data_IF_160343496248
#
_entry.id   IF_160343496248
#
_cell.length_a   1.000
_cell.length_b   1.000
_cell.length_c   1.000
_cell.angle_alpha   90.00
_cell.angle_beta   90.00
_cell.angle_gamma   90.00
#
_symmetry.space_group_name_H-M   'P 1'
#
loop_
_entity.id
_entity.type
_entity.pdbx_description
1 polymer ?
#
# COMPACT_ATOMS: atom_id res chain seq x y z
N UNK A 1 -15.53 -16.92 -0.92
CA UNK A 1 -14.58 -15.42 -0.40
C UNK A 1 -14.88 -14.21 -1.93
N UNK A 2 -15.41 -13.23 -2.18
CA UNK A 2 -14.81 -12.61 -3.04
C UNK A 2 -13.90 -12.16 -3.36
N UNK A 3 -12.80 -12.55 -4.18
CA UNK A 3 -11.28 -12.09 -4.67
C UNK A 3 -11.14 -10.38 -4.25
N UNK A 4 -12.00 -9.62 -4.45
CA UNK A 4 -11.84 -8.16 -4.76
C UNK A 4 -11.63 -7.79 -3.09
N UNK A 5 -12.69 -7.88 -2.31
CA UNK A 5 -12.66 -7.88 -0.72
C UNK A 5 -11.54 -8.22 -0.03
N UNK A 6 -10.68 -9.46 -0.32
CA UNK A 6 -9.45 -9.91 0.42
C UNK A 6 -8.32 -8.32 -0.04
N UNK A 7 -8.33 -7.83 -1.15
CA UNK A 7 -7.23 -7.33 -1.77
C UNK A 7 -7.70 -5.53 -0.70
N UNK A 8 -9.26 -5.43 -0.95
CA UNK A 8 -8.78 -4.32 0.32
C UNK A 8 -8.40 -4.32 1.65
N UNK A 9 -8.34 -5.49 2.22
CA UNK A 9 -7.98 -5.72 3.55
C UNK A 9 -6.83 -5.45 3.62
N UNK A 10 -6.06 -6.70 2.67
CA UNK A 10 -4.30 -6.31 2.62
C UNK A 10 -3.89 -5.65 1.04
N UNK A 11 -3.32 -5.00 1.31
CA UNK A 11 -2.35 -4.35 0.46
C UNK A 11 -1.16 -5.10 0.04
N UNK A 12 -0.70 -6.16 -0.81
CA UNK A 12 0.66 -6.73 -0.68
C UNK A 12 1.70 -5.26 -1.60
N UNK A 13 0.91 -4.42 -1.97
CA UNK A 13 2.08 -3.13 -2.71
C UNK A 13 2.50 -2.35 -1.40
N UNK A 14 1.37 -2.23 0.33
CA UNK A 14 1.74 -1.28 0.85
C UNK A 14 2.94 -2.31 1.93
N UNK A 15 3.32 -3.66 1.69
CA UNK A 15 4.08 -4.37 2.28
C UNK A 15 5.41 -4.16 1.39
N UNK A 16 5.49 -4.44 -0.14
CA UNK A 16 6.62 -4.39 -0.91
C UNK A 16 6.48 -2.84 -0.92
N UNK A 17 6.01 -1.70 -0.68
CA UNK A 17 7.10 -0.44 0.07
C UNK A 17 7.64 0.01 1.11
N UNK A 18 7.13 -1.19 2.15
CA UNK A 18 8.10 -1.25 3.27
C UNK A 18 9.45 -2.10 3.28
N UNK A 19 9.14 -2.86 2.69
CA UNK A 19 10.22 -4.07 2.15
C UNK A 19 11.50 -3.19 1.56
N UNK A 20 11.23 -2.42 0.04
CA UNK A 20 11.78 -1.81 -0.68
C UNK A 20 12.68 -0.42 0.01
N UNK A 21 11.56 0.30 0.84
CA UNK A 21 11.94 1.59 2.02
C UNK A 21 13.08 0.77 2.69
N UNK A 22 13.16 -0.83 3.22
CA UNK A 22 13.81 -0.78 4.48
C UNK A 22 15.23 -1.45 3.30
N UNK A 23 14.81 -1.64 2.23
CA UNK A 23 16.11 -2.07 1.66
C UNK A 23 16.86 -0.96 0.91
N UNK A 24 16.40 -0.10 0.79
CA UNK A 24 17.13 1.09 -0.21
C UNK A 24 17.85 1.99 0.65
N UNK A 25 17.28 1.95 2.14
CA UNK A 25 17.82 2.38 3.33
C UNK A 25 18.87 1.61 4.17
N UNK A 26 19.17 0.68 3.67
CA UNK A 26 20.12 -0.28 4.03
C UNK A 26 20.23 -1.09 5.86
N UNK A 27 18.45 -0.97 5.87
CA UNK A 27 17.80 -1.51 7.46
C UNK A 27 17.44 -3.40 7.06
N UNK A 28 17.64 -3.92 5.83
CA UNK A 28 17.33 -4.67 5.32
C UNK A 28 18.21 -5.41 4.48
N UNK A 29 19.06 -6.91 4.12
CA UNK A 29 19.88 -7.18 3.70
C UNK A 29 18.99 -7.23 1.70
N UNK A 30 19.71 -8.03 1.06
CA UNK A 30 19.12 -7.98 -0.15
C UNK A 30 18.23 -9.76 -0.24
N UNK A 31 18.77 -10.49 0.59
CA UNK A 31 18.35 -11.92 0.60
C UNK A 31 16.89 -11.91 1.53
N UNK A 32 17.25 -11.27 2.50
CA UNK A 32 15.67 -10.70 3.70
C UNK A 32 14.77 -9.97 2.61
N UNK A 33 15.04 -8.94 1.57
CA UNK A 33 13.99 -8.88 0.61
C UNK A 33 13.75 -9.32 -0.38
N UNK A 34 14.02 -10.54 -0.87
CA UNK A 34 13.64 -11.91 -1.65
C UNK A 34 13.07 -12.78 -1.36
N UNK A 35 13.01 -12.84 0.17
CA UNK A 35 12.48 -14.46 1.07
C UNK A 35 10.74 -13.72 1.41
N UNK A 36 10.74 -11.64 1.75
CA UNK A 36 9.96 -11.25 1.92
C UNK A 36 8.65 -10.97 0.50
N UNK A 37 9.55 -10.46 -0.45
CA UNK A 37 8.81 -9.82 -1.76
C UNK A 37 8.31 -11.73 -2.33
N UNK A 38 8.40 -13.14 -2.42
CA UNK A 38 8.23 -14.21 -2.32
C UNK A 38 6.63 -14.28 -1.31
N UNK A 39 7.10 -14.10 -0.54
CA UNK A 39 6.10 -14.12 0.80
C UNK A 39 4.47 -13.39 0.61
N UNK A 40 4.98 -11.96 0.28
CA UNK A 40 3.99 -10.71 -0.35
C UNK A 40 3.37 -11.03 -1.75
N UNK A 41 3.50 -11.64 -2.48
CA UNK A 41 3.58 -11.53 -3.83
C UNK A 41 3.41 -12.99 -5.08
N UNK A 42 4.40 -14.00 -4.77
CA UNK A 42 5.17 -14.79 -5.45
C UNK A 42 6.28 -13.90 -6.09
N UNK A 43 6.29 -14.93 -7.05
CA UNK A 43 7.10 -14.06 -8.27
C UNK A 43 6.91 -12.61 -8.79
N UNK A 44 8.09 -11.97 -8.76
CA UNK A 44 7.71 -10.12 -9.31
C UNK A 44 8.56 -10.17 -10.64
N UNK A 45 8.12 -9.30 -11.55
CA UNK A 45 8.49 -9.37 -12.90
C UNK A 45 8.42 -7.86 -12.87
N UNK A 46 8.52 -7.20 -14.21
CA UNK A 46 8.89 -5.48 -14.30
C UNK A 46 8.39 -5.75 -15.94
N UNK A 47 7.97 -4.56 -16.22
CA UNK A 47 7.36 -4.21 -17.75
C UNK A 47 7.59 -2.39 -17.36
N UNK A 48 8.86 -2.54 -18.56
CA UNK A 48 8.75 -0.85 -18.83
C UNK A 48 7.70 -0.06 -20.04
N UNK A 49 7.05 0.91 -19.51
CA UNK A 49 5.78 0.84 -19.90
C UNK A 49 6.20 2.15 -20.56
N UNK A 50 6.18 3.67 -20.04
CA UNK A 50 6.76 4.43 -20.44
C UNK A 50 8.08 5.20 -19.65
N UNK A 51 8.71 4.28 -19.66
CA UNK A 51 9.75 4.53 -19.05
C UNK A 51 11.31 5.00 -19.47
N UNK A 52 12.09 5.92 -18.85
CA UNK A 52 13.68 6.56 -18.86
C UNK A 52 14.04 5.52 -17.86
N UNK A 53 15.10 4.49 -18.26
CA UNK A 53 15.93 3.74 -16.95
C UNK A 53 17.48 3.64 -17.06
N UNK A 54 18.04 3.39 -16.25
CA UNK A 54 19.56 3.62 -16.11
C UNK A 54 19.69 2.35 -17.43
N UNK A 55 20.45 2.50 -18.34
CA UNK A 55 21.67 0.78 -18.93
C UNK A 55 21.80 0.04 -17.78
N UNK A 56 21.60 -0.22 -16.90
CA UNK A 56 22.08 -1.18 -16.02
C UNK A 56 21.18 -2.82 -16.21
N UNK A 57 20.29 -2.64 -17.06
CA UNK A 57 19.27 -3.95 -17.72
C UNK A 57 19.51 -3.97 -18.78
N UNK A 58 19.28 -4.91 -19.49
CA UNK A 58 18.52 -5.17 -21.34
C UNK A 58 17.59 -5.18 -21.21
N UNK A 59 16.65 -3.81 -21.72
CA UNK A 59 15.17 -3.31 -21.97
C UNK A 59 14.43 -4.27 -22.81
N UNK A 60 15.67 -5.28 -23.23
CA UNK A 60 14.90 -5.88 -24.55
C UNK A 60 14.03 -7.14 -24.28
N UNK A 61 14.79 -7.41 -23.26
CA UNK A 61 14.85 -8.67 -22.00
C UNK A 61 13.76 -8.37 -21.13
N UNK A 62 12.93 -9.63 -21.09
CA UNK A 62 11.81 -10.15 -19.93
C UNK A 62 12.22 -9.43 -18.40
N UNK A 63 11.88 -8.43 -17.92
CA UNK A 63 12.65 -8.01 -17.10
C UNK A 63 12.09 -8.84 -15.53
N UNK A 64 12.65 -9.84 -14.63
CA UNK A 64 12.28 -10.61 -13.83
C UNK A 64 12.65 -9.80 -12.61
N UNK A 65 12.59 -10.61 -10.97
CA UNK A 65 12.57 -9.96 -9.52
C UNK A 65 14.14 -9.05 -9.61
N UNK A 66 15.55 -9.96 -9.82
CA UNK A 66 16.56 -9.40 -10.24
C UNK A 66 16.84 -7.89 -10.51
N UNK A 67 16.07 -7.94 -12.03
CA UNK A 67 16.42 -7.00 -13.56
C UNK A 67 15.47 -5.78 -12.25
N UNK A 68 14.25 -6.05 -11.66
CA UNK A 68 13.47 -5.27 -11.17
C UNK A 68 14.56 -4.14 -10.08
N UNK A 69 14.90 -5.03 -8.68
CA UNK A 69 15.42 -4.68 -8.07
C UNK A 69 16.79 -3.85 -8.55
N UNK A 70 17.62 -4.97 -9.50
CA UNK A 70 18.66 -3.53 -9.67
C UNK A 70 18.33 -2.19 -10.58
N UNK A 71 17.08 -1.98 -11.15
CA UNK A 71 16.71 -0.97 -11.53
C UNK A 71 15.91 0.01 -10.37
N UNK A 72 15.54 -0.44 -8.86
CA UNK A 72 15.01 0.17 -7.97
C UNK A 72 16.49 0.60 -7.07
N UNK A 73 17.75 -0.15 -7.15
CA UNK A 73 18.98 0.27 -6.73
C UNK A 73 19.42 1.05 -7.65
N UNK A 74 19.45 1.12 -8.72
CA UNK A 74 20.14 2.36 -10.13
C UNK A 74 19.85 3.63 -9.59
N UNK A 75 18.12 3.81 -9.65
CA UNK A 75 17.81 4.74 -9.74
C UNK A 75 17.96 5.60 -8.28
N UNK A 76 17.87 4.80 -7.47
CA UNK A 76 18.08 5.30 -5.55
C UNK A 76 19.35 5.65 -5.12
N UNK A 77 20.44 4.77 -5.85
CA UNK A 77 21.80 4.81 -5.33
C UNK A 77 22.14 6.39 -5.14
N UNK A 78 22.63 6.77 -4.20
CA UNK A 78 23.46 7.87 -3.85
C UNK A 78 22.52 9.14 -4.11
N UNK A 79 21.23 9.07 -3.88
CA UNK A 79 20.34 9.92 -3.44
C UNK A 79 20.46 10.95 -1.95
N UNK A 80 19.83 11.94 -1.59
CA UNK A 80 20.12 12.78 -0.74
C UNK A 80 19.14 12.80 0.21
N UNK A 81 18.97 10.83 0.54
CA UNK A 81 17.76 10.96 1.68
C UNK A 81 18.25 11.51 3.05
N UNK A 82 16.92 11.98 3.71
CA UNK A 82 16.48 12.26 5.27
C UNK A 82 15.18 12.70 5.46
N UNK A 83 14.99 13.45 7.03
CA UNK A 83 14.23 13.07 7.66
C UNK A 83 13.01 14.24 6.91
N UNK A 84 13.57 15.26 6.29
CA UNK A 84 12.75 16.59 5.42
C UNK A 84 12.97 16.62 4.33
N UNK A 85 13.37 15.82 3.39
CA UNK A 85 13.75 15.17 2.16
C UNK A 85 12.50 14.40 2.08
N UNK A 86 12.26 14.60 -0.07
CA UNK A 86 11.41 13.64 0.06
C UNK A 86 12.10 11.80 -0.05
N UNK A 87 11.20 10.71 0.46
CA UNK A 87 11.03 10.02 0.83
C UNK A 87 11.66 9.06 -0.15
N UNK A 88 12.80 7.88 -0.42
CA UNK A 88 13.36 7.64 -1.20
C UNK A 88 11.83 6.61 -2.12
N UNK A 89 11.62 5.84 -1.14
CA UNK A 89 9.72 5.52 -1.39
C UNK A 89 8.72 5.62 -0.41
N UNK A 90 7.32 5.99 -1.67
CA UNK A 90 6.46 6.25 -1.20
C UNK A 90 5.38 5.49 -1.96
N UNK A 91 4.02 5.21 -0.71
CA UNK A 91 2.99 4.42 -1.21
C UNK A 91 1.80 5.45 -1.65
N UNK A 92 1.27 4.99 -3.17
CA UNK A 92 0.06 5.83 -3.23
C UNK A 92 -1.37 4.15 -3.37
N UNK A 93 -1.82 5.30 -3.05
CA UNK A 93 -3.30 4.25 -2.52
C UNK A 93 -4.56 5.11 -3.04
N UNK A 94 -5.27 4.63 -3.99
CA UNK A 94 -6.79 5.08 -4.50
C UNK A 94 -8.09 3.87 -4.17
N UNK A 95 -9.13 4.56 -4.51
CA UNK A 95 -10.09 3.99 -4.62
C UNK A 95 -11.51 4.63 -4.10
N UNK A 96 -12.53 3.98 -4.24
CA UNK A 96 -13.87 4.80 -4.16
C UNK A 96 -13.35 6.21 -2.82
N UNK A 97 -13.97 7.15 -4.14
CA UNK A 97 -13.95 8.60 -3.41
C UNK A 97 -12.54 9.15 -3.28
N UNK A 98 -11.54 8.65 -3.70
CA UNK A 98 -10.21 9.16 -3.73
C UNK A 98 -9.20 8.13 -4.83
N UNK A 99 -8.94 9.35 -5.80
CA UNK A 99 -8.02 9.45 -7.15
C UNK A 99 -6.56 9.36 -6.51
N UNK A 100 -5.82 8.57 -7.28
CA UNK A 100 -4.72 8.14 -7.05
C UNK A 100 -3.72 9.99 -7.27
N UNK A 101 -2.95 10.17 -6.50
CA UNK A 101 -1.95 11.55 -6.78
C UNK A 101 -0.87 11.27 -7.36
N UNK A 102 -1.00 10.99 -8.78
CA UNK A 102 -0.37 11.06 -9.78
C UNK A 102 -1.35 12.03 -10.86
N UNK A 103 -0.73 12.24 -12.34
CA UNK A 103 -0.87 13.00 -13.42
C UNK A 103 -1.61 12.96 -14.34
N UNK A 104 -2.79 13.54 -13.77
CA UNK A 104 -4.43 13.05 -14.56
C UNK A 104 -3.83 13.27 -15.93
N UNK A 105 -4.85 12.40 -16.63
CA UNK A 105 -5.00 12.32 -17.88
C UNK A 105 -3.90 11.00 -18.67
N UNK A 106 -3.23 10.47 -18.00
CA UNK A 106 -2.23 9.90 -18.20
C UNK A 106 -2.31 8.25 -18.53
N UNK A 107 -1.42 7.76 -19.26
CA UNK A 107 -1.77 6.07 -19.06
C UNK A 107 -1.25 5.46 -17.62
N UNK A 108 -0.50 6.11 -16.80
CA UNK A 108 0.31 5.82 -15.93
C UNK A 108 -0.82 5.90 -14.82
N UNK A 109 -2.03 7.37 -14.58
CA UNK A 109 -2.51 7.48 -13.90
C UNK A 109 -4.06 6.62 -14.26
N UNK A 110 -4.25 6.11 -15.45
CA UNK A 110 -5.42 4.76 -15.54
C UNK A 110 -5.07 4.02 -14.73
N UNK A 111 -3.60 3.31 -15.52
CA UNK A 111 -3.32 2.38 -14.69
C UNK A 111 -3.10 2.31 -12.88
N UNK A 112 -2.84 3.72 -12.13
CA UNK A 112 -2.74 3.02 -10.70
C UNK A 112 -4.38 3.39 -10.52
N UNK A 113 -4.94 3.80 -11.11
CA UNK A 113 -6.94 3.98 -10.92
C UNK A 113 -7.08 2.48 -10.59
N UNK A 114 -6.68 1.75 -11.80
CA UNK A 114 -7.35 0.21 -12.03
C UNK A 114 -6.85 -0.20 -11.10
N UNK A 115 -5.92 -0.49 -10.14
CA UNK A 115 -4.95 -0.97 -9.68
C UNK A 115 -5.51 -0.84 -7.68
N UNK A 116 -5.22 0.55 -7.80
CA UNK A 116 -5.99 1.07 -6.62
C UNK A 116 -4.66 1.65 -5.75
N UNK A 117 -3.37 1.25 -6.27
CA UNK A 117 -2.60 1.13 -5.52
C UNK A 117 -0.81 1.43 -6.50
N UNK A 118 0.09 2.18 -6.14
CA UNK A 118 1.14 2.23 -6.89
C UNK A 118 2.52 2.85 -5.76
N UNK A 119 3.48 2.24 -6.01
CA UNK A 119 5.24 2.78 -5.51
C UNK A 119 5.69 3.85 -6.35
N UNK A 120 5.82 5.02 -5.61
CA UNK A 120 6.71 6.16 -6.39
C UNK A 120 8.07 5.72 -5.66
N UNK A 121 9.18 5.96 -6.95
CA UNK A 121 10.42 5.97 -6.46
C UNK A 121 11.35 6.94 -6.53
N UNK A 122 11.89 7.63 -5.61
CA UNK A 122 12.58 9.18 -5.82
C UNK A 122 14.04 8.65 -6.43
N UNK A 123 13.88 9.12 -7.76
CA UNK A 123 15.77 8.91 -8.04
C UNK A 123 16.71 9.94 -7.71
N UNK A 124 17.83 9.34 -7.61
CA UNK A 124 18.40 10.04 -7.08
C UNK A 124 18.93 11.41 -7.86
N UNK A 125 18.65 11.61 -9.03
CA UNK A 125 18.65 12.72 -9.85
C UNK A 125 17.44 13.36 -9.53
N UNK A 126 17.81 14.53 -8.99
CA UNK A 126 16.41 15.74 -8.73
C UNK A 126 15.65 16.12 -10.16
N UNK A 127 13.96 15.83 -9.69
CA UNK A 127 13.42 15.69 -10.49
C UNK A 127 12.51 14.96 -11.63
N UNK A 128 13.57 13.89 -11.03
CA UNK A 128 12.99 12.24 -11.82
C UNK A 128 12.45 11.47 -10.55
N UNK A 129 11.16 11.00 -11.21
CA UNK A 129 10.42 9.57 -9.99
C UNK A 129 10.22 8.80 -11.36
N UNK A 130 9.87 7.21 -10.56
CA UNK A 130 9.45 6.04 -11.44
C UNK A 130 8.64 6.16 -10.49
N UNK A 131 7.48 5.17 -11.11
CA UNK A 131 6.24 4.92 -10.53
C UNK A 131 5.77 3.36 -10.77
N UNK A 132 5.94 2.24 -9.89
CA UNK A 132 5.93 0.87 -10.15
C UNK A 132 4.16 0.87 -9.68
N UNK A 133 3.51 0.48 -10.71
CA UNK A 133 1.62 0.17 -10.73
C UNK A 133 1.32 -1.75 -10.74
N UNK A 134 1.31 -1.94 -9.70
CA UNK A 134 1.31 -3.68 -9.37
C UNK A 134 0.26 -3.72 -10.71
N UNK A 135 0.53 -4.97 -11.52
CA UNK A 135 -0.58 -6.37 -12.45
C UNK A 135 -0.49 -7.32 -11.68
N UNK A 136 -1.80 -8.23 -10.81
CA UNK A 136 -1.55 -9.77 -10.76
C UNK A 136 -1.99 -10.21 -11.89
N UNK A 137 -0.91 -11.10 -11.86
CA UNK A 137 -0.93 -12.28 -13.26
C UNK A 137 -2.27 -13.09 -12.82
N UNK A 138 -2.59 -13.82 -13.55
CA UNK A 138 -3.83 -14.76 -13.14
C UNK A 138 -3.14 -15.59 -12.84
N UNK A 139 -4.05 -16.78 -11.88
CA UNK A 139 -3.54 -18.20 -12.00
C UNK A 139 -2.67 -18.29 -10.58
N UNK A 140 -2.35 -16.87 -9.92
CA UNK A 140 -1.02 -16.76 -9.10
C UNK A 140 -0.08 -16.64 -9.30
N UNK A 141 0.53 -16.43 -10.90
CA UNK A 141 1.28 -16.02 -11.15
C UNK A 141 2.62 -15.04 -10.98
N UNK A 142 2.18 -14.95 -10.02
CA UNK A 142 2.99 -13.22 -8.97
C UNK A 142 2.48 -12.16 -8.98
N UNK A 143 3.42 -11.18 -9.30
CA UNK A 143 2.53 -9.51 -9.60
C UNK A 143 3.94 -9.10 -10.72
N UNK A 144 3.49 -8.45 -11.50
CA UNK A 144 4.17 -7.74 -12.52
C UNK A 144 3.83 -6.19 -12.87
N UNK A 145 5.09 -5.66 -12.63
CA UNK A 145 5.39 -4.12 -12.10
C UNK A 145 5.20 -3.23 -13.34
N UNK A 146 4.06 -2.54 -13.81
CA UNK A 146 4.22 -1.99 -14.82
C UNK A 146 5.58 -0.41 -14.24
N UNK A 147 6.46 -0.57 -14.87
CA UNK A 147 7.37 0.65 -14.66
C UNK A 147 6.90 2.01 -15.52
N UNK A 148 6.64 2.71 -14.88
CA UNK A 148 6.84 4.46 -15.67
C UNK A 148 7.87 5.31 -15.34
N UNK A 149 8.44 6.35 -15.67
CA UNK A 149 9.35 7.52 -15.41
C UNK A 149 8.38 8.77 -15.45
N UNK A 150 8.49 9.48 -14.47
CA UNK A 150 8.01 10.81 -14.38
C UNK A 150 8.84 12.32 -14.08
N UNK A 151 8.79 12.68 -14.96
CA UNK A 151 9.38 14.07 -14.96
C UNK A 151 8.61 15.37 -14.28
N UNK A 152 9.41 16.12 -13.11
CA UNK A 152 8.72 17.13 -12.62
C UNK A 152 8.25 16.82 -11.16
N UNK A 153 7.48 17.40 -10.64
CA UNK A 153 6.82 17.22 -9.06
C UNK A 153 5.77 16.77 -9.19
N UNK A 154 5.39 15.32 -8.30
CA UNK A 154 4.38 14.66 -8.26
C UNK A 154 3.89 15.17 -7.71
N UNK A 155 2.00 15.16 -7.33
CA UNK A 155 1.64 15.89 -5.86
C UNK A 155 1.33 14.51 -4.35
N UNK A 156 2.15 15.72 -3.64
CA UNK A 156 1.97 15.07 -2.03
C UNK A 156 0.81 15.06 -1.36
N UNK A 157 0.83 14.17 -0.52
CA UNK A 157 -0.61 13.49 0.57
C UNK A 157 -0.12 14.78 1.84
N UNK A 158 -1.03 15.71 2.11
CA UNK A 158 -0.73 16.30 3.33
C UNK A 158 0.06 15.48 4.30
N UNK A 159 1.40 15.65 4.66
CA UNK A 159 2.26 14.61 5.65
C UNK A 159 1.19 14.30 6.90
N UNK A 160 0.96 13.64 7.32
CA UNK A 160 0.49 12.81 8.73
C UNK A 160 1.14 12.14 9.42
N UNK A 161 1.79 12.89 10.73
CA UNK A 161 2.16 12.40 12.03
C UNK A 161 0.96 10.61 12.06
N UNK A 162 1.82 9.45 12.73
CA UNK A 162 1.36 8.20 12.94
C UNK A 162 0.17 9.03 14.19
N UNK A 163 0.11 9.65 15.19
CA UNK A 163 -0.66 10.30 15.69
C UNK A 163 -1.30 10.60 15.30
N UNK A 164 -1.83 11.33 14.52
CA UNK A 164 -2.79 12.04 13.63
C UNK A 164 -3.86 11.49 13.02
N UNK A 165 -2.54 10.41 12.04
CA UNK A 165 -3.66 9.46 11.31
C UNK A 165 -4.50 9.28 12.49
N UNK A 166 -3.86 7.76 13.87
CA UNK A 166 -4.50 7.02 14.12
C UNK A 166 -5.71 7.70 15.07
N UNK A 167 -5.55 9.00 15.42
CA UNK A 167 -7.08 10.08 15.65
C UNK A 167 -7.77 9.98 14.57
N UNK A 168 -7.81 10.57 13.41
CA UNK A 168 -8.30 10.86 12.36
C UNK A 168 -9.26 9.22 11.80
N UNK A 169 -8.60 8.24 12.06
CA UNK A 169 -9.18 6.97 11.69
C UNK A 169 -10.04 6.39 13.22
N UNK A 170 -9.78 6.76 14.67
CA UNK A 170 -10.05 6.31 15.79
C UNK A 170 -11.59 7.28 14.86
N UNK A 171 -11.73 8.70 14.62
CA UNK A 171 -13.25 9.33 14.48
C UNK A 171 -13.44 9.05 13.62
N UNK A 172 -13.33 8.55 12.47
CA UNK A 172 -13.74 7.99 11.37
C UNK A 172 -14.69 6.78 11.46
N UNK A 173 -13.77 5.96 12.67
CA UNK A 173 -14.52 4.43 12.73
C UNK A 173 -16.01 5.33 14.18
N UNK A 174 -15.63 6.29 14.81
CA UNK A 174 -16.91 6.05 15.67
C UNK A 174 -18.14 7.39 15.12
N UNK A 175 -17.72 7.67 14.05
CA UNK A 175 -18.84 8.44 12.73
C UNK A 175 -19.49 7.58 12.26
N UNK A 176 -18.61 6.36 11.49
CA UNK A 176 -19.41 5.03 10.15
C UNK A 176 -20.55 4.17 11.39
N UNK A 177 -19.75 3.92 12.93
CA UNK A 177 -20.74 3.20 13.72
C UNK A 177 -21.88 4.26 14.02
N UNK A 178 -21.94 5.22 14.40
CA UNK A 178 -22.87 6.17 14.39
C UNK A 178 -23.96 6.01 13.21
N UNK A 179 -23.49 5.87 12.39
CA UNK A 179 -24.08 5.81 11.26
C UNK A 179 -24.85 5.22 10.67
N UNK A 180 -23.81 3.96 10.71
CA UNK A 180 -24.70 2.61 10.81
C UNK A 180 -26.00 2.56 11.80
N UNK A 181 -25.30 2.91 12.90
CA UNK A 181 -26.66 2.59 13.91
C UNK A 181 -27.64 3.41 13.78
N UNK A 182 -27.73 4.64 12.93
CA UNK A 182 -29.17 5.40 13.07
C UNK A 182 -30.06 4.85 11.61
N UNK A 183 -29.12 4.21 10.85
CA UNK A 183 -29.62 3.77 9.21
C UNK A 183 -30.54 2.58 9.90
N UNK A 184 -29.86 1.40 10.83
CA UNK A 184 -30.45 0.30 11.24
C UNK A 184 -31.22 -0.24 11.96
N UNK A 185 -31.96 0.84 13.10
CA UNK A 185 -32.36 0.28 14.10
C UNK A 185 -33.08 -1.51 14.48
N UNK A 186 -32.43 -1.52 14.88
CA UNK A 186 -32.90 -3.29 15.42
C UNK A 186 -32.20 -4.25 14.45
N UNK A 187 -31.60 -4.54 13.52
CA UNK A 187 -30.70 -5.20 12.36
C UNK A 187 -30.02 -6.19 13.62
N UNK A 188 -31.08 -7.19 13.75
CA UNK A 188 -30.00 -8.45 14.56
C UNK A 188 -29.19 -9.66 13.38
N UNK A 189 -28.36 -10.24 13.36
CA UNK A 189 -27.07 -10.97 12.86
C UNK A 189 -28.52 -12.06 12.55
N UNK A 190 -28.41 -12.45 11.45
CA UNK A 190 -29.33 -13.80 10.78
C UNK A 190 -28.83 -15.22 11.31
N UNK A 191 -29.96 -15.91 12.25
CA UNK A 191 -29.16 -17.42 12.86
C UNK A 191 -28.31 -18.15 11.57
N UNK A 192 -27.39 -18.31 12.07
CA UNK A 192 -26.43 -19.56 11.09
C UNK A 192 -25.51 -19.07 10.33
N UNK A 193 -24.98 -17.39 10.39
CA UNK A 193 -24.22 -17.01 10.01
C UNK A 193 -22.88 -17.22 10.77
N UNK A 194 -21.27 -17.75 10.05
CA UNK A 194 -20.45 -17.39 10.75
C UNK A 194 -19.63 -16.37 11.42
N UNK A 195 -19.97 -16.52 12.95
CA UNK A 195 -18.92 -15.71 14.12
C UNK A 195 -18.56 -14.47 13.20
N UNK A 196 -18.81 -13.08 13.34
CA UNK A 196 -17.80 -12.15 12.50
C UNK A 196 -16.69 -12.10 13.17
N UNK A 197 -16.54 -12.03 14.67
CA UNK A 197 -15.27 -12.17 14.93
C UNK A 197 -14.31 -13.58 14.87
N UNK A 198 -14.92 -14.70 14.79
CA UNK A 198 -14.07 -15.49 14.12
C UNK A 198 -13.04 -15.10 12.34
N UNK A 199 -14.53 -14.83 11.84
CA UNK A 199 -14.10 -14.36 10.51
C UNK A 199 -12.59 -13.38 10.77
N UNK A 200 -13.43 -12.36 11.31
CA UNK A 200 -12.57 -10.94 11.39
C UNK A 200 -10.67 -11.87 11.94
N UNK A 201 -10.59 -12.89 12.78
CA UNK A 201 -9.19 -13.08 13.54
C UNK A 201 -8.73 -13.67 12.63
N UNK A 202 -9.63 -15.35 11.76
CA UNK A 202 -9.14 -15.71 10.60
C UNK A 202 -8.28 -14.28 9.03
N UNK A 203 -9.12 -13.60 8.76
CA UNK A 203 -8.25 -12.86 7.94
C UNK A 203 -6.91 -11.97 8.42
N UNK A 204 -7.35 -11.62 9.82
CA UNK A 204 -6.16 -11.00 10.72
C UNK A 204 -5.03 -12.07 10.48
N UNK A 205 -4.96 -13.42 10.90
CA UNK A 205 -4.09 -14.16 10.98
C UNK A 205 -3.82 -14.47 9.69
N UNK A 206 -4.04 -14.48 8.74
CA UNK A 206 -4.53 -14.60 7.05
C UNK A 206 -2.95 -13.43 6.62
N UNK A 207 -3.39 -12.26 7.46
CA UNK A 207 -2.40 -11.47 6.69
C UNK A 207 -1.44 -10.98 7.34
N UNK A 208 -1.20 -11.26 8.26
CA UNK A 208 -0.07 -12.03 9.46
C UNK A 208 0.96 -12.57 9.26
N UNK A 209 0.62 -13.77 7.64
CA UNK A 209 1.70 -14.70 7.34
C UNK A 209 2.79 -13.41 6.51
N UNK A 210 2.60 -12.10 5.95
CA UNK A 210 3.71 -11.77 5.33
C UNK A 210 4.31 -10.80 6.50
N UNK A 211 5.70 -11.40 6.70
CA UNK A 211 6.06 -10.77 7.98
C UNK A 211 6.44 -9.19 7.15
N UNK A 212 6.50 -8.04 8.25
CA UNK A 212 6.85 -6.82 8.07
C UNK A 212 8.42 -6.69 8.71
N UNK A 213 9.61 -5.54 7.84
CA UNK A 213 10.63 -5.58 8.29
C UNK A 213 10.73 -5.47 10.20
N UNK A 214 11.73 -6.47 10.34
CA UNK A 214 12.15 -6.36 11.86
C UNK A 214 12.09 -4.60 12.42
N UNK A 215 13.20 -3.59 11.74
CA UNK A 215 13.26 -2.66 12.08
C UNK A 215 11.67 -1.70 12.14
N UNK A 216 10.64 -2.32 11.83
CA UNK A 216 9.57 -1.59 11.27
C UNK A 216 9.42 -0.32 12.89
N UNK A 217 9.24 0.99 12.70
CA UNK A 217 9.13 1.89 13.70
C UNK A 217 7.69 1.37 14.49
N UNK A 218 7.66 0.95 15.58
CA UNK A 218 6.52 0.81 16.50
C UNK A 218 5.18 1.84 16.23
N UNK A 219 5.32 3.12 16.15
CA UNK A 219 4.34 3.61 15.57
C UNK A 219 3.58 3.44 14.30
N UNK A 220 4.17 3.27 13.17
CA UNK A 220 4.02 2.83 12.56
C UNK A 220 3.68 1.59 12.11
N UNK A 221 3.81 0.21 12.68
CA UNK A 221 3.15 -0.79 12.51
C UNK A 221 2.20 -1.16 13.85
N UNK A 222 1.61 -0.01 14.72
CA UNK A 222 0.68 -0.10 15.56
C UNK A 222 -0.42 0.68 14.70
N UNK A 223 -0.32 1.68 13.62
CA UNK A 223 -1.05 2.39 12.86
C UNK A 223 -1.99 0.92 11.88
N UNK A 224 -0.22 0.71 11.59
CA UNK A 224 -0.83 -0.43 10.06
C UNK A 224 -2.04 -1.65 10.85
N UNK A 225 -1.52 -2.21 11.60
CA UNK A 225 -2.48 -3.42 12.55
C UNK A 225 -3.50 -2.77 13.07
N UNK A 226 -3.92 -1.32 13.21
CA UNK A 226 -5.25 -1.42 13.59
C UNK A 226 -5.81 -1.00 12.49
N UNK A 227 -5.32 -0.10 11.35
CA UNK A 227 -5.87 0.31 9.54
C UNK A 227 -6.17 -1.19 9.05
N UNK A 228 -5.33 -2.19 8.89
CA UNK A 228 -5.94 -3.65 8.67
C UNK A 228 -7.47 -4.12 9.40
N UNK A 229 -7.10 -4.07 10.53
CA UNK A 229 -8.10 -4.86 11.37
C UNK A 229 -9.52 -4.21 11.34
N UNK A 230 -9.42 -2.83 11.08
CA UNK A 230 -10.67 -2.09 10.65
C UNK A 230 -11.09 -2.46 8.90
N UNK A 231 -10.58 -2.48 8.50
CA UNK A 231 -10.38 -3.08 6.93
C UNK A 231 -11.01 -3.96 6.38
N UNK A 232 -10.69 -5.37 7.49
CA UNK A 232 -11.00 -6.43 8.05
C UNK A 232 -12.49 -6.59 8.47
N UNK A 233 -12.56 -5.84 9.81
CA UNK A 233 -13.98 -5.68 9.40
C UNK A 233 -14.87 -5.54 8.86
N UNK A 234 -14.50 -4.61 8.07
CA UNK A 234 -16.03 -3.60 6.74
C UNK A 234 -15.52 -4.72 5.90
N UNK A 235 -14.72 -5.10 5.37
CA UNK A 235 -14.72 -6.48 4.43
C UNK A 235 -15.49 -7.81 4.88
N UNK A 236 -15.88 -7.88 5.72
CA UNK A 236 -16.82 -9.44 6.57
C UNK A 236 -17.90 -8.32 6.67
N UNK A 237 -18.13 -7.21 7.19
CA UNK A 237 -19.48 -7.01 6.95
C UNK A 237 -20.48 -6.33 5.48
N UNK A 238 -19.40 -6.73 4.87
CA UNK A 238 -20.09 -6.63 3.59
C UNK A 238 -20.26 -7.87 2.96
N UNK A 239 -19.67 -8.69 3.54
CA UNK A 239 -20.41 -10.60 3.07
C UNK A 239 -21.50 -10.60 2.97
N UNK A 240 -21.64 -10.57 4.37
CA UNK A 240 -23.53 -10.96 5.18
C UNK A 240 -24.72 -10.71 4.67
N UNK A 241 -24.68 -9.61 3.46
CA UNK A 241 -26.09 -9.69 3.30
C UNK A 241 -25.86 -8.99 1.34
N UNK A 242 -26.83 -9.75 0.60
CA UNK A 242 -26.70 -9.15 -0.64
C UNK A 242 -27.87 -7.87 -0.64
N UNK A 243 -27.18 -6.76 -0.67
CA UNK A 243 -28.08 -5.58 -0.71
C UNK A 243 -27.99 -4.60 0.50
N UNK A 244 -27.47 -5.21 1.66
CA UNK A 244 -27.16 -4.79 2.89
C UNK A 244 -26.07 -3.58 2.90
N UNK A 245 -24.85 -4.14 1.76
CA UNK A 245 -23.36 -3.59 1.90
C UNK A 245 -24.33 -1.91 1.19
N UNK A 246 -24.43 -1.80 0.09
CA UNK A 246 -25.17 -0.88 -0.59
C UNK A 246 -25.83 0.54 0.54
N UNK A 247 -26.49 0.09 1.88
CA UNK A 247 -27.19 0.90 1.99
C UNK A 247 -26.40 1.40 3.26
N UNK A 248 -24.86 0.90 3.48
CA UNK A 248 -24.00 1.76 4.59
C UNK A 248 -22.69 2.39 3.60
N UNK A 249 -22.70 2.27 2.01
CA UNK A 249 -21.94 2.92 1.44
C UNK A 249 -21.51 3.91 1.71
N UNK A 250 -22.45 4.78 1.99
CA UNK A 250 -22.50 6.15 1.99
C UNK A 250 -21.37 6.68 4.07
N UNK A 251 -21.48 5.64 4.45
CA UNK A 251 -20.72 6.14 5.82
C UNK A 251 -19.74 4.98 5.64
N UNK A 252 -19.73 4.32 4.83
CA UNK A 252 -18.18 3.21 4.84
C UNK A 252 -17.00 3.83 3.64
N UNK A 253 -17.67 5.05 2.52
CA UNK A 253 -16.55 5.10 1.88
C UNK A 253 -15.50 6.30 2.39
N UNK A 254 -16.27 7.14 3.82
CA UNK A 254 -15.23 8.15 4.20
C UNK A 254 -13.81 7.65 5.18
N UNK A 255 -14.36 6.49 5.68
CA UNK A 255 -13.68 5.25 6.70
C UNK A 255 -12.63 4.42 5.86
N UNK A 256 -13.05 4.09 4.89
CA UNK A 256 -12.13 3.71 3.70
C UNK A 256 -11.20 4.53 2.90
N UNK A 257 -11.32 5.50 3.07
CA UNK A 257 -10.60 6.95 3.02
C UNK A 257 -9.68 6.73 3.71
N UNK A 258 -9.78 7.08 4.97
CA UNK A 258 -9.10 7.19 6.19
C UNK A 258 -8.19 6.20 6.39
N UNK A 259 -8.78 4.89 6.19
CA UNK A 259 -7.79 4.06 6.32
C UNK A 259 -6.86 3.77 5.43
N UNK A 260 -7.09 4.15 4.16
CA UNK A 260 -6.21 4.33 3.13
C UNK A 260 -4.76 5.53 3.78
N UNK A 261 -5.45 6.46 4.30
CA UNK A 261 -4.31 7.77 4.44
C UNK A 261 -3.41 7.21 5.79
N UNK A 262 -4.03 6.53 6.66
CA UNK A 262 -3.46 5.92 7.97
C UNK A 262 -2.56 4.94 7.49
N UNK A 263 -3.09 3.74 6.20
CA UNK A 263 -1.90 3.26 5.69
C UNK A 263 -0.41 4.10 5.13
N UNK A 264 -0.54 5.02 4.17
CA UNK A 264 -0.08 5.46 3.87
C UNK A 264 0.75 6.63 4.26
N UNK A 265 0.37 7.27 5.44
CA UNK A 265 1.07 7.76 6.78
C UNK A 265 2.17 6.82 7.43
N UNK A 266 1.16 5.69 7.81
CA UNK A 266 2.60 4.41 8.16
C UNK A 266 3.75 4.54 7.64
N UNK A 267 3.42 4.02 6.33
CA UNK A 267 4.35 3.53 5.20
C UNK A 267 5.85 5.28 5.10
N UNK A 268 5.17 6.40 5.02
CA UNK A 268 5.92 7.27 5.07
C UNK A 268 7.01 7.59 6.53
N UNK A 269 5.94 7.91 7.71
CA UNK A 269 6.90 7.48 8.54
C UNK A 269 8.21 6.52 8.87
N UNK A 270 7.80 4.81 8.39
CA UNK A 270 8.97 4.32 8.50
C UNK A 270 9.73 4.65 7.29
N UNK A 271 9.36 4.89 6.34
CA UNK A 271 10.78 5.13 5.23
C UNK A 271 11.47 6.47 5.63
N UNK A 272 10.68 7.31 6.12
CA UNK A 272 11.66 8.82 6.50
C UNK A 272 12.21 8.29 7.56
N UNK A 273 12.01 7.56 9.02
CA UNK A 273 12.81 7.20 10.23
C UNK A 273 14.03 6.29 10.01
N UNK A 274 13.94 5.42 8.33
CA UNK A 274 15.06 4.82 7.66
C UNK A 274 16.55 5.51 7.00
N UNK A 275 15.11 6.55 6.33
CA UNK A 275 16.05 7.96 5.31
C UNK A 275 17.05 8.13 6.43
N UNK A 276 16.16 8.76 7.18
CA UNK A 276 17.01 9.65 8.90
C UNK A 276 18.60 8.63 9.34
N UNK A 277 18.24 7.65 9.48
CA UNK A 277 19.31 6.73 9.97
C UNK A 277 20.26 6.79 9.06
N UNK A 278 19.81 6.56 7.65
CA UNK A 278 20.65 6.34 6.41
C UNK A 278 21.60 7.15 6.70
N UNK A 279 21.20 9.03 6.57
CA UNK A 279 21.98 10.18 6.39
C UNK A 279 23.01 10.34 7.56
N UNK A 280 22.55 9.54 8.24
CA UNK A 280 23.54 9.93 10.22
C UNK A 280 24.71 8.90 10.06
N UNK A 281 24.38 7.33 8.97
CA UNK A 281 25.68 6.87 9.07
C UNK A 281 26.88 7.07 8.53
#
# INVERSE_FOLDING_TARGET
>A
MDRVAVDQVWTPVQHTALWLGAWVTGQVSYDHLLDALDAVGGPHSAELVDATVPAVVDVDAPLGRAELLRLVRAVTDGGAWGRDAEPPVRLVLSGPGEAPMLPAGTELYDAASRAGAAIVLADATPGWRHVLVPERLPGGGGVRWLWFTVEGHLPEPAHLSPGEADLMLADATRRAAAGIAASSPGARPGAGAPDPRLMVGMLTDHFDLAELPDELPRRAGGLLARADRLAAILTVGRGDAPGAGAAHDPHLIPLWRDIRAARVAAVDHAVREWAADYAGA
#
